data_IF_722429360503
#
_entry.id   IF_722429360503
#
_cell.length_a   1.000
_cell.length_b   1.000
_cell.length_c   1.000
_cell.angle_alpha   90.00
_cell.angle_beta   90.00
_cell.angle_gamma   90.00
#
_symmetry.space_group_name_H-M   'P 1'
#
loop_
_entity.id
_entity.type
_entity.pdbx_description
1 polymer ?
#
# COMPACT_ATOMS: atom_id res chain seq x y z
N UNK A 1 35.33 12.65 11.32
CA UNK A 1 34.56 11.44 11.05
C UNK A 1 33.76 11.85 9.48
N UNK A 2 33.59 11.07 8.29
CA UNK A 2 32.47 10.98 7.64
C UNK A 2 31.15 11.05 8.12
N UNK A 3 30.16 11.92 7.89
CA UNK A 3 28.96 11.90 8.25
C UNK A 3 28.22 10.91 7.47
N UNK A 4 27.38 10.31 8.44
CA UNK A 4 25.96 9.38 7.72
C UNK A 4 25.20 9.58 7.59
N UNK A 5 24.20 9.67 6.57
CA UNK A 5 22.73 10.26 6.33
C UNK A 5 21.71 8.97 6.02
N UNK A 6 20.96 9.09 6.58
CA UNK A 6 19.63 7.50 5.30
C UNK A 6 18.69 8.18 5.45
N UNK A 7 18.69 8.25 4.53
CA UNK A 7 17.42 8.57 3.39
C UNK A 7 16.66 7.75 3.20
N UNK A 8 15.32 7.90 4.11
CA UNK A 8 13.93 7.26 3.83
C UNK A 8 12.62 7.87 3.55
N UNK A 9 12.49 8.44 2.13
CA UNK A 9 11.24 9.15 2.14
C UNK A 9 10.36 7.96 1.48
N UNK A 10 9.21 8.56 1.05
CA UNK A 10 8.40 8.07 0.39
C UNK A 10 8.33 7.82 -1.06
N UNK A 11 7.11 8.24 -1.55
CA UNK A 11 7.26 8.55 -3.05
C UNK A 11 6.39 10.13 -2.77
N UNK A 12 6.75 10.86 -3.81
CA UNK A 12 6.05 11.84 -4.06
C UNK A 12 5.02 11.55 -5.41
N UNK A 13 3.90 11.04 -5.09
CA UNK A 13 2.59 11.10 -5.96
C UNK A 13 3.07 12.13 -7.29
N UNK A 14 2.52 11.38 -8.07
CA UNK A 14 2.60 12.24 -9.40
C UNK A 14 4.19 12.77 -9.85
N UNK A 15 5.07 12.58 -9.02
CA UNK A 15 5.81 13.63 -9.38
C UNK A 15 7.50 12.50 -9.20
N UNK A 16 7.48 11.65 -8.37
CA UNK A 16 9.18 11.02 -7.92
C UNK A 16 8.83 9.65 -7.64
N UNK A 17 9.66 8.79 -7.63
CA UNK A 17 9.29 7.78 -6.75
C UNK A 17 10.42 7.85 -5.92
N UNK A 18 10.09 6.97 -4.51
CA UNK A 18 10.90 6.76 -3.44
C UNK A 18 12.03 6.59 -3.86
N UNK A 19 12.32 5.49 -4.24
CA UNK A 19 13.98 5.70 -5.05
C UNK A 19 14.47 7.05 -5.39
N UNK A 20 13.58 7.80 -6.55
CA UNK A 20 14.56 9.22 -7.35
C UNK A 20 14.71 10.73 -6.34
N UNK A 21 13.75 9.88 -5.27
CA UNK A 21 13.64 11.12 -4.42
C UNK A 21 15.21 10.95 -3.63
N UNK A 22 15.51 9.64 -3.20
CA UNK A 22 16.59 9.22 -2.06
C UNK A 22 18.03 9.70 -3.16
N UNK A 23 17.59 9.27 -4.55
CA UNK A 23 18.68 10.01 -5.58
C UNK A 23 18.49 11.79 -5.75
N UNK A 24 17.92 11.97 -5.42
CA UNK A 24 17.88 13.63 -5.28
C UNK A 24 18.24 14.31 -4.32
N UNK A 25 17.65 13.39 -3.01
CA UNK A 25 18.17 13.56 -1.66
C UNK A 25 19.83 13.62 -1.99
N UNK A 26 21.05 12.53 -2.22
CA UNK A 26 22.09 11.92 -2.23
C UNK A 26 23.02 13.30 -3.39
N UNK A 27 22.51 13.54 -4.45
CA UNK A 27 23.05 14.87 -5.07
C UNK A 27 23.20 15.78 -4.63
N UNK A 28 22.28 16.39 -3.87
CA UNK A 28 21.81 17.88 -2.76
C UNK A 28 23.34 17.71 -1.46
N UNK A 29 23.10 16.12 -0.97
CA UNK A 29 23.99 15.70 0.32
C UNK A 29 25.80 16.13 -0.67
N UNK A 30 25.81 15.35 -1.75
CA UNK A 30 27.20 15.66 -2.30
C UNK A 30 27.52 17.25 -2.80
N UNK A 31 26.83 17.38 -3.07
CA UNK A 31 27.59 18.89 -3.62
C UNK A 31 28.26 19.40 -2.31
N UNK A 32 27.76 19.62 -1.23
CA UNK A 32 28.49 20.04 -0.03
C UNK A 32 29.67 19.10 0.51
N UNK A 33 29.04 17.62 1.02
CA UNK A 33 29.85 16.64 1.74
C UNK A 33 30.23 15.56 0.44
N UNK A 34 31.00 15.50 -0.26
CA UNK A 34 31.24 14.57 -1.60
C UNK A 34 31.86 13.34 -0.75
N UNK A 35 32.43 12.91 0.25
CA UNK A 35 32.59 11.83 0.53
C UNK A 35 32.00 11.38 2.10
N UNK A 36 30.46 11.91 2.09
CA UNK A 36 29.38 11.25 3.23
C UNK A 36 29.69 9.86 2.66
N UNK A 37 29.07 9.17 4.13
CA UNK A 37 28.41 7.70 4.12
C UNK A 37 26.77 8.02 3.96
N UNK A 38 25.80 7.44 2.65
CA UNK A 38 24.62 7.72 2.38
C UNK A 38 24.20 5.92 2.47
N UNK A 39 22.71 5.80 3.13
CA UNK A 39 22.16 5.18 3.31
C UNK A 39 21.00 5.40 2.15
N UNK A 40 20.43 4.76 1.02
CA UNK A 40 19.24 4.73 0.70
C UNK A 40 17.90 3.55 1.23
N UNK A 41 16.92 4.08 1.74
CA UNK A 41 16.19 2.89 2.16
C UNK A 41 14.66 3.68 1.74
N UNK A 42 14.19 3.59 0.97
CA UNK A 42 12.89 4.11 0.04
C UNK A 42 11.97 3.58 0.66
N UNK A 43 11.14 4.37 0.96
CA UNK A 43 9.92 4.04 2.07
C UNK A 43 8.59 3.75 1.32
N UNK A 44 7.61 3.13 1.93
CA UNK A 44 6.41 3.05 1.80
C UNK A 44 5.24 2.37 2.86
N UNK A 45 4.27 3.27 2.62
CA UNK A 45 2.96 2.86 3.84
C UNK A 45 2.22 1.48 3.75
N UNK A 46 2.58 1.04 2.83
CA UNK A 46 1.44 -0.61 2.65
C UNK A 46 0.82 -0.01 1.48
N UNK A 47 0.88 0.93 0.46
CA UNK A 47 -0.11 1.50 -0.20
C UNK A 47 0.83 1.15 -1.91
N UNK A 48 0.40 2.14 -2.61
CA UNK A 48 1.29 2.16 -3.72
C UNK A 48 2.69 2.56 -4.16
N UNK A 49 3.73 1.63 -4.38
CA UNK A 49 5.14 1.94 -4.64
C UNK A 49 5.86 1.36 -3.28
N UNK A 50 5.01 0.18 -2.53
CA UNK A 50 5.27 -0.90 -1.47
C UNK A 50 6.12 -1.86 -2.25
N UNK A 51 5.82 -2.25 -3.24
CA UNK A 51 7.34 -3.19 -4.18
C UNK A 51 7.51 -2.81 -4.44
N UNK A 52 7.84 -1.17 -4.95
CA UNK A 52 9.01 -0.71 -5.57
C UNK A 52 9.77 -0.45 -4.45
N UNK A 53 9.75 0.27 -3.14
CA UNK A 53 10.46 0.26 -2.10
C UNK A 53 11.07 -0.91 -1.76
N UNK A 54 10.21 -1.88 -1.54
CA UNK A 54 10.96 -3.16 -1.10
C UNK A 54 11.59 -3.76 -1.71
N UNK A 55 11.60 -3.78 -3.44
CA UNK A 55 12.29 -4.42 -4.19
C UNK A 55 14.28 -3.91 -4.18
N UNK A 56 13.40 -2.53 -4.76
CA UNK A 56 14.89 -1.59 -4.40
C UNK A 56 15.69 -1.40 -3.29
N UNK A 57 14.89 -1.35 -1.94
CA UNK A 57 15.53 -0.99 -0.73
C UNK A 57 16.37 -2.01 -0.61
N UNK A 58 15.76 -3.86 -0.86
CA UNK A 58 16.61 -5.13 -0.05
C UNK A 58 16.88 -5.64 -1.78
N UNK A 59 17.19 -5.13 -2.64
CA UNK A 59 17.83 -5.97 -3.91
C UNK A 59 17.07 -7.00 -4.47
N UNK A 60 16.11 -6.95 -4.31
CA UNK A 60 15.06 -7.86 -5.10
C UNK A 60 14.65 -7.90 -6.16
N UNK A 61 14.23 -8.91 -6.64
CA UNK A 61 13.51 -8.99 -8.11
C UNK A 61 12.56 -8.98 -8.44
N UNK A 62 11.66 -7.97 -9.23
CA UNK A 62 10.19 -8.06 -10.36
C UNK A 62 9.76 -8.82 -10.73
N UNK A 63 8.85 -9.75 -10.81
CA UNK A 63 8.22 -10.73 -11.39
C UNK A 63 7.24 -10.01 -12.17
N UNK A 64 7.10 -9.86 -13.47
CA UNK A 64 6.06 -9.31 -14.56
C UNK A 64 5.30 -10.53 -14.43
N UNK A 65 3.92 -10.27 -14.55
CA UNK A 65 2.65 -11.80 -14.64
C UNK A 65 1.39 -10.82 -15.53
N UNK A 66 0.85 -11.75 -16.27
CA UNK A 66 -0.51 -11.11 -16.87
C UNK A 66 -1.54 -12.07 -15.82
N UNK A 67 -2.41 -11.02 -15.45
CA UNK A 67 -3.67 -11.37 -14.80
C UNK A 67 -4.55 -10.67 -15.50
N UNK A 68 -5.95 -11.41 -14.97
CA UNK A 68 -6.98 -10.41 -14.92
C UNK A 68 -7.12 -8.56 -13.89
N UNK A 69 -7.23 -8.00 -15.00
CA UNK A 69 -7.63 -6.41 -14.80
C UNK A 69 -8.36 -6.52 -14.08
N UNK A 70 -9.18 -4.94 -13.05
CA UNK A 70 -10.45 -5.01 -12.61
C UNK A 70 -11.75 -5.12 -13.26
N UNK A 71 -11.75 -5.35 -14.46
CA UNK A 71 -12.58 -6.08 -15.38
C UNK A 71 -12.10 -7.36 -15.53
N UNK A 72 -12.98 -8.15 -15.05
CA UNK A 72 -11.88 -9.64 -14.89
C UNK A 72 -11.87 -9.76 -16.91
N UNK A 73 -12.79 -10.01 -17.12
CA UNK A 73 -12.39 -10.11 -18.95
C UNK A 73 -11.24 -9.30 -19.44
N UNK A 74 -10.78 -8.43 -19.31
CA UNK A 74 -9.50 -7.46 -19.65
C UNK A 74 -7.98 -8.25 -18.61
N UNK A 75 -7.05 -8.68 -19.87
CA UNK A 75 -5.83 -8.68 -19.17
C UNK A 75 -5.07 -7.63 -18.87
N UNK A 76 -4.23 -7.55 -17.51
CA UNK A 76 -3.07 -6.59 -17.54
C UNK A 76 -1.87 -7.25 -17.23
N UNK A 77 -0.62 -6.19 -17.44
CA UNK A 77 1.07 -7.22 -16.94
C UNK A 77 0.84 -6.09 -15.61
N UNK A 78 0.46 -7.16 -14.81
CA UNK A 78 1.05 -6.70 -13.47
C UNK A 78 2.66 -7.66 -12.96
N UNK A 79 2.82 -6.93 -11.88
CA UNK A 79 4.44 -7.42 -11.38
C UNK A 79 3.95 -7.32 -10.21
N UNK A 80 5.09 -8.21 -9.81
CA UNK A 80 4.98 -8.47 -7.91
C UNK A 80 7.08 -8.45 -7.51
N UNK A 81 7.28 -8.22 -6.30
CA UNK A 81 8.63 -8.20 -5.78
C UNK A 81 8.66 -9.91 -4.99
N UNK A 82 9.62 -10.00 -5.78
CA UNK A 82 10.22 -11.42 -4.96
C UNK A 82 11.90 -11.15 -4.65
N UNK A 83 11.66 -10.85 -2.77
CA UNK A 83 13.20 -10.51 -2.20
C UNK A 83 14.03 -11.79 -2.41
N UNK A 84 14.96 -11.19 -1.83
CA UNK A 84 16.55 -11.58 -1.99
C UNK A 84 16.79 -13.40 -1.05
N UNK A 85 15.65 -13.61 -0.36
CA UNK A 85 15.59 -14.60 0.48
C UNK A 85 14.59 -15.97 -0.59
N UNK A 86 14.44 -15.27 -1.95
CA UNK A 86 13.33 -16.19 -2.50
C UNK A 86 12.38 -16.89 -1.99
N UNK A 87 11.97 -16.32 -0.97
CA UNK A 87 10.47 -17.07 -0.34
C UNK A 87 9.55 -15.98 -0.05
N UNK A 88 9.79 -14.91 0.40
CA UNK A 88 9.28 -13.83 0.39
C UNK A 88 8.39 -13.02 -1.25
N UNK A 89 7.33 -12.79 -0.95
CA UNK A 89 6.72 -12.28 -2.10
C UNK A 89 6.20 -10.93 -1.66
N UNK A 90 6.11 -10.02 -2.83
CA UNK A 90 5.30 -8.74 -2.09
C UNK A 90 4.29 -8.51 -3.39
N UNK A 91 3.39 -7.97 -3.22
CA UNK A 91 2.06 -7.84 -3.66
C UNK A 91 1.46 -6.51 -3.31
N UNK A 92 1.23 -5.36 -4.57
CA UNK A 92 -0.02 -4.31 -4.59
C UNK A 92 -0.86 -5.19 -5.29
N UNK A 93 -2.16 -5.12 -4.13
CA UNK A 93 -3.27 -5.24 -5.55
C UNK A 93 -3.72 -4.57 -7.03
N UNK A 94 -3.62 -3.35 -6.47
CA UNK A 94 -3.35 -2.00 -7.55
C UNK A 94 -3.10 -2.54 -8.84
N UNK A 95 -1.75 -3.24 -8.67
CA UNK A 95 -1.19 -3.37 -9.85
C UNK A 95 -2.38 -4.21 -11.13
N UNK A 96 -2.91 -5.18 -10.45
CA UNK A 96 -4.15 -5.88 -10.80
C UNK A 96 -5.54 -5.50 -11.34
N UNK A 97 -6.20 -4.89 -9.81
CA UNK A 97 -7.40 -4.47 -9.50
C UNK A 97 -7.82 -3.11 -8.69
N UNK A 98 -6.68 -2.47 -9.61
CA UNK A 98 -6.28 -0.64 -9.06
C UNK A 98 -7.65 0.06 -9.81
N UNK A 99 -7.65 1.15 -9.14
CA UNK A 99 -8.74 2.29 -10.08
C UNK A 99 -7.64 2.84 -11.10
N UNK A 100 -6.70 3.08 -11.35
CA UNK A 100 -5.83 4.11 -12.01
C UNK A 100 -5.74 3.29 -13.64
N UNK A 101 -5.96 1.69 -13.09
CA UNK A 101 -6.34 0.97 -14.27
C UNK A 101 -7.41 1.57 -15.12
N UNK A 102 -8.30 1.94 -14.86
CA UNK A 102 -9.94 2.33 -15.15
C UNK A 102 -10.10 4.16 -15.35
N UNK A 103 -10.08 3.89 -16.54
CA UNK A 103 -10.77 5.25 -16.82
C UNK A 103 -12.29 5.87 -15.84
N UNK A 104 -12.60 7.10 -15.62
CA UNK A 104 -13.40 7.27 -14.49
C UNK A 104 -14.96 6.33 -15.18
N UNK A 105 -14.89 6.73 -16.58
CA UNK A 105 -16.08 6.90 -16.83
C UNK A 105 -16.75 5.09 -16.78
N UNK A 106 -15.55 4.38 -16.72
CA UNK A 106 -15.64 2.89 -16.54
C UNK A 106 -15.75 2.41 -15.69
N UNK A 107 -15.68 3.26 -14.12
CA UNK A 107 -16.02 2.26 -13.26
C UNK A 107 -16.81 2.41 -12.60
N UNK A 108 -17.26 0.98 -11.93
CA UNK A 108 -18.58 0.37 -11.73
C UNK A 108 -17.69 -0.56 -10.69
N UNK A 109 -18.13 -0.33 -9.30
CA UNK A 109 -17.78 -1.44 -8.13
C UNK A 109 -18.74 -2.49 -8.14
N UNK A 110 -19.89 -2.79 -9.01
CA UNK A 110 -20.75 -4.45 -9.50
C UNK A 110 -19.88 -5.35 -9.90
N UNK A 111 -19.16 -4.52 -10.83
CA UNK A 111 -18.48 -5.39 -12.10
C UNK A 111 -17.03 -5.78 -12.00
N UNK A 112 -16.61 -4.75 -11.06
CA UNK A 112 -14.81 -4.51 -11.06
C UNK A 112 -14.55 -6.01 -10.11
N UNK A 113 -13.61 -6.56 -9.61
CA UNK A 113 -13.25 -8.05 -9.35
C UNK A 113 -11.79 -7.73 -8.47
N UNK A 114 -11.56 -8.56 -7.54
CA UNK A 114 -9.88 -8.78 -7.51
C UNK A 114 -9.62 -10.27 -7.89
N UNK A 115 -10.45 -11.17 -8.84
CA UNK A 115 -9.82 -11.95 -9.61
C UNK A 115 -7.91 -12.10 -9.81
N UNK A 116 -7.59 -11.09 -10.18
CA UNK A 116 -6.32 -10.85 -10.70
C UNK A 116 -5.66 -10.68 -9.47
N UNK A 117 -5.80 -9.98 -8.20
CA UNK A 117 -5.38 -10.12 -7.17
C UNK A 117 -4.67 -11.49 -6.64
N UNK A 118 -5.85 -12.80 -6.84
CA UNK A 118 -5.55 -13.68 -6.09
C UNK A 118 -4.75 -14.94 -7.84
N UNK A 119 -5.14 -14.54 -8.99
CA UNK A 119 -3.89 -14.66 -9.55
C UNK A 119 -2.68 -14.13 -9.65
N UNK A 120 -2.07 -13.10 -9.25
CA UNK A 120 -0.98 -12.74 -8.80
C UNK A 120 -0.34 -13.45 -7.34
N UNK A 121 -1.20 -13.64 -6.57
CA UNK A 121 -0.83 -14.78 -5.22
C UNK A 121 -0.75 -15.95 -5.85
N UNK A 122 -1.22 -16.67 -6.92
CA UNK A 122 -1.04 -18.08 -7.38
C UNK A 122 0.45 -17.40 -7.96
N UNK A 123 0.39 -16.75 -9.05
CA UNK A 123 1.50 -16.66 -9.28
C UNK A 123 3.10 -16.89 -8.50
N UNK A 124 3.33 -16.08 -7.21
CA UNK A 124 4.01 -16.20 -6.19
C UNK A 124 3.93 -17.53 -5.54
N UNK A 125 3.07 -18.21 -5.64
CA UNK A 125 3.35 -19.24 -4.98
C UNK A 125 3.79 -20.30 -6.06
N UNK A 126 3.53 -20.04 -7.77
CA UNK A 126 4.45 -21.01 -8.43
C UNK A 126 5.69 -20.30 -8.54
N UNK A 127 6.14 -19.31 -8.15
CA UNK A 127 7.69 -18.97 -7.72
C UNK A 127 8.45 -19.27 -6.56
N UNK A 128 7.38 -20.30 -5.28
CA UNK A 128 8.45 -20.72 -4.38
C UNK A 128 7.94 -20.04 -3.22
N UNK A 129 7.26 -19.15 -2.97
CA UNK A 129 6.75 -18.37 -1.73
C UNK A 129 6.01 -18.78 -0.92
N UNK A 130 6.83 -18.81 0.69
CA UNK A 130 6.23 -18.95 1.54
C UNK A 130 5.93 -17.89 2.62
N UNK A 131 6.08 -16.95 1.98
CA UNK A 131 5.70 -15.64 2.87
C UNK A 131 5.23 -14.41 2.03
N UNK A 132 3.70 -13.87 1.74
CA UNK A 132 3.12 -13.22 1.08
C UNK A 132 2.90 -12.09 1.75
N UNK A 133 3.15 -10.72 1.23
CA UNK A 133 2.70 -9.57 2.18
C UNK A 133 2.06 -8.70 0.65
N UNK A 134 0.92 -8.44 1.19
CA UNK A 134 -0.18 -8.19 0.13
C UNK A 134 -0.45 -6.24 0.43
N UNK A 135 -0.22 -5.74 -0.28
CA UNK A 135 -0.78 -4.01 -0.21
C UNK A 135 -2.24 -4.28 -0.88
N UNK A 136 -2.96 -3.98 -0.01
CA UNK A 136 -3.94 -3.80 -0.49
C UNK A 136 -4.67 -1.94 -0.73
N UNK A 137 -3.56 -1.09 -0.59
CA UNK A 137 -4.12 0.23 -1.01
C UNK A 137 -4.87 0.29 -2.73
N UNK A 138 -4.64 1.50 -2.89
CA UNK A 138 -5.73 2.22 -4.43
C UNK A 138 -7.08 1.09 -4.94
N UNK A 139 -7.45 0.39 -4.55
CA UNK A 139 -8.67 -0.49 -4.97
C UNK A 139 -9.86 0.06 -5.86
N UNK A 140 -9.77 -0.45 -7.01
CA UNK A 140 -11.16 -0.08 -7.69
C UNK A 140 -12.46 -1.06 -7.51
N UNK A 141 -12.50 -2.21 -6.97
CA UNK A 141 -12.97 -3.43 -6.46
C UNK A 141 -14.24 -3.31 -5.12
N UNK A 142 -14.99 -3.87 -5.46
CA UNK A 142 -16.16 -3.89 -3.80
C UNK A 142 -16.71 -5.14 -3.43
N UNK A 143 -15.81 -6.43 -4.20
CA UNK A 143 -16.37 -7.88 -4.56
C UNK A 143 -16.21 -8.76 -2.64
N UNK A 144 -15.85 -7.41 -1.62
CA UNK A 144 -15.85 -8.34 -0.59
C UNK A 144 -14.52 -9.40 -0.86
N UNK A 145 -13.31 -9.25 -1.50
CA UNK A 145 -12.48 -10.56 -1.84
C UNK A 145 -12.89 -11.51 -2.85
N UNK A 146 -14.37 -12.04 -3.24
CA UNK A 146 -14.65 -12.98 -3.84
C UNK A 146 -13.82 -13.08 -4.96
N UNK A 147 -13.75 -12.64 -5.72
CA UNK A 147 -12.91 -12.67 -7.08
C UNK A 147 -11.63 -13.55 -6.98
N UNK A 148 -10.73 -12.63 -5.74
CA UNK A 148 -9.97 -13.49 -5.27
C UNK A 148 -9.75 -15.24 -4.78
N UNK A 149 -11.19 -15.12 -3.93
CA UNK A 149 -11.06 -16.31 -3.78
C UNK A 149 -11.26 -17.11 -3.97
N UNK A 150 -11.97 -16.50 -5.35
CA UNK A 150 -12.71 -17.86 -6.72
C UNK A 150 -10.98 -17.92 -7.44
N UNK A 151 -10.20 -17.00 -7.85
CA UNK A 151 -8.93 -17.23 -8.41
C UNK A 151 -8.34 -18.46 -7.54
N UNK A 152 -7.97 -18.49 -6.21
CA UNK A 152 -7.20 -19.26 -5.34
C UNK A 152 -8.13 -20.73 -5.59
N UNK A 153 -9.18 -20.97 -6.16
CA UNK A 153 -10.09 -22.11 -6.58
C UNK A 153 -11.62 -22.49 -5.36
N UNK A 154 -11.74 -21.04 -4.60
CA UNK A 154 -12.41 -21.66 -3.68
C UNK A 154 -13.89 -21.12 -4.65
N UNK A 155 -15.30 -21.91 -4.46
CA UNK A 155 -16.13 -21.67 -5.10
C UNK A 155 -17.44 -21.07 -4.53
N UNK A 156 -17.90 -20.28 -4.99
CA UNK A 156 -18.65 -19.19 -4.37
C UNK A 156 -20.37 -19.89 -5.31
N UNK A 157 -21.20 -20.36 -4.73
CA UNK A 157 -22.26 -20.89 -5.04
C UNK A 157 -23.56 -20.20 -4.84
N UNK A 158 -24.73 -20.33 -6.01
CA UNK A 158 -25.67 -19.89 -5.68
C UNK A 158 -26.90 -21.11 -5.31
N UNK A 159 -27.94 -20.58 -5.48
CA UNK A 159 -29.24 -21.75 -4.56
C UNK A 159 -29.13 -23.14 -5.40
N UNK A 160 -29.46 -22.80 -6.93
CA UNK A 160 -29.02 -23.92 -8.30
C UNK A 160 -27.89 -24.58 -7.93
N UNK A 161 -26.61 -24.06 -6.92
CA UNK A 161 -25.04 -24.83 -7.19
C UNK A 161 -24.32 -24.30 -8.71
N UNK A 162 -25.30 -23.23 -9.04
CA UNK A 162 -24.02 -22.52 -10.18
C UNK A 162 -22.87 -21.52 -9.76
N UNK A 163 -21.65 -21.81 -9.88
CA UNK A 163 -20.87 -20.60 -9.68
C UNK A 163 -21.38 -19.18 -10.32
N UNK A 164 -20.98 -18.60 -8.84
CA UNK A 164 -21.14 -16.95 -9.03
C UNK A 164 -20.47 -16.11 -10.40
N UNK A 165 -21.03 -15.11 -11.11
CA UNK A 165 -20.16 -14.24 -11.90
C UNK A 165 -18.76 -13.85 -10.64
N UNK A 166 -17.97 -12.93 -10.76
CA UNK A 166 -17.05 -12.23 -10.53
C UNK A 166 -17.86 -10.83 -10.34
N UNK A 167 -17.50 -10.09 -9.09
CA UNK A 167 -17.76 -8.87 -9.17
C UNK A 167 -18.79 -8.26 -8.05
N UNK A 168 -18.63 -7.02 -6.67
CA UNK A 168 -19.78 -7.21 -6.22
C UNK A 168 -20.84 -7.14 -6.43
N UNK A 169 -21.68 -7.14 -7.54
CA UNK A 169 -23.01 -7.12 -7.75
C UNK A 169 -23.36 -9.03 -7.90
N UNK A 170 -22.70 -9.70 -8.17
CA UNK A 170 -23.02 -11.09 -7.76
C UNK A 170 -23.34 -11.48 -6.08
N UNK A 171 -22.79 -10.91 -5.23
CA UNK A 171 -22.86 -11.15 -3.92
C UNK A 171 -24.31 -11.70 -3.36
N UNK A 172 -25.03 -10.77 -3.97
CA UNK A 172 -26.66 -11.05 -3.71
C UNK A 172 -27.28 -12.31 -3.61
N UNK A 173 -26.59 -13.02 -4.28
CA UNK A 173 -26.76 -14.13 -4.84
C UNK A 173 -26.33 -15.78 -4.53
N UNK A 174 -25.30 -15.39 -3.73
CA UNK A 174 -24.55 -16.09 -2.79
C UNK A 174 -25.40 -17.65 -2.09
N UNK A 175 -25.27 -18.52 -2.03
CA UNK A 175 -25.70 -18.97 -1.19
C UNK A 175 -25.17 -20.22 -0.75
N UNK A 176 -24.02 -20.88 -1.10
CA UNK A 176 -22.71 -21.74 -0.54
C UNK A 176 -21.84 -21.26 -1.13
N UNK A 177 -20.40 -21.75 -0.20
CA UNK A 177 -18.99 -21.45 0.32
C UNK A 177 -18.56 -23.34 0.27
N UNK A 178 -17.41 -23.17 -1.32
CA UNK A 178 -16.76 -24.36 -1.41
C UNK A 178 -15.46 -24.38 -1.21
N UNK A 179 -14.79 -24.22 0.21
CA UNK A 179 -13.29 -24.18 0.13
C UNK A 179 -12.64 -25.46 -0.27
N UNK A 180 -13.50 -27.06 -0.40
CA UNK A 180 -12.56 -28.26 -0.54
C UNK A 180 -11.82 -27.91 -1.76
N UNK A 181 -11.42 -27.08 -2.80
CA UNK A 181 -10.91 -26.96 -3.64
C UNK A 181 -9.64 -25.90 -4.07
N UNK A 182 -9.63 -24.93 -2.96
CA UNK A 182 -8.78 -24.26 -2.34
C UNK A 182 -7.12 -24.39 -2.74
N UNK A 183 -6.27 -23.98 -3.26
CA UNK A 183 -4.86 -23.90 -3.84
C UNK A 183 -4.22 -24.59 -2.48
N UNK A 184 -3.95 -25.71 -2.26
CA UNK A 184 -3.54 -26.22 -1.27
C UNK A 184 -2.11 -25.66 -0.38
N UNK A 185 -1.32 -24.43 -1.27
CA UNK A 185 0.02 -24.22 -1.06
C UNK A 185 -0.35 -23.04 -0.01
N UNK A 186 -1.60 -22.61 0.13
CA UNK A 186 -2.06 -21.40 0.71
C UNK A 186 -2.13 -21.98 2.28
N UNK A 187 -2.30 -23.23 2.82
CA UNK A 187 -2.25 -23.65 4.31
C UNK A 187 -0.89 -23.69 4.40
N UNK A 188 -0.09 -23.69 4.13
CA UNK A 188 1.17 -23.75 4.42
C UNK A 188 2.15 -22.45 3.79
N UNK A 189 1.42 -21.47 3.38
CA UNK A 189 1.75 -19.82 3.12
C UNK A 189 1.51 -18.88 3.88
N UNK A 190 2.85 -17.98 4.94
CA UNK A 190 2.38 -17.03 5.71
C UNK A 190 1.75 -15.78 4.95
N UNK A 191 0.60 -14.73 5.21
CA UNK A 191 0.00 -14.15 4.39
C UNK A 191 -0.30 -13.04 5.09
N UNK A 192 0.27 -11.86 5.00
CA UNK A 192 0.16 -10.59 5.85
C UNK A 192 -0.20 -9.32 4.65
N UNK A 193 -1.31 -8.83 5.37
CA UNK A 193 -2.10 -8.17 4.70
C UNK A 193 -1.27 -6.75 5.29
N UNK A 194 -0.44 -5.73 4.44
CA UNK A 194 0.19 -4.49 5.32
C UNK A 194 -1.12 -3.09 4.49
N UNK A 195 -1.80 -2.66 5.84
CA UNK A 195 -2.44 -1.88 6.00
C UNK A 195 -2.76 -1.18 7.08
N UNK A 196 -3.33 0.11 7.43
CA UNK A 196 -3.47 0.74 8.39
C UNK A 196 -5.30 1.04 8.47
N UNK A 197 -5.78 0.54 7.40
CA UNK A 197 -7.56 0.82 7.42
C UNK A 197 -7.98 -0.22 8.44
N UNK A 198 -8.82 0.30 9.67
CA UNK A 198 -9.29 -0.27 10.51
C UNK A 198 -10.86 -0.21 10.45
N UNK A 199 -11.59 -0.04 9.11
CA UNK A 199 -12.75 0.07 8.83
C UNK A 199 -13.40 -1.31 8.56
N UNK A 200 -14.94 -1.64 9.49
CA UNK A 200 -15.46 -2.82 9.13
C UNK A 200 -16.03 -3.11 8.16
N UNK A 201 -16.30 -4.10 7.42
CA UNK A 201 -16.70 -4.54 6.16
C UNK A 201 -18.19 -3.84 6.45
N UNK A 202 -19.56 -3.33 6.90
CA UNK A 202 -20.10 -2.88 6.93
C UNK A 202 -20.52 -1.96 7.81
N UNK A 203 -21.86 -1.13 7.48
CA UNK A 203 -22.15 -0.07 8.43
C UNK A 203 -21.85 1.75 8.02
N UNK A 204 -21.93 2.36 8.75
CA UNK A 204 -21.89 3.69 8.39
C UNK A 204 -20.06 4.33 7.96
N UNK A 205 -19.23 3.30 8.60
CA UNK A 205 -18.00 3.39 7.76
C UNK A 205 -17.29 2.31 7.71
N UNK A 206 -18.22 1.42 6.55
CA UNK A 206 -18.10 0.44 6.04
C UNK A 206 -17.44 0.43 4.37
N UNK A 207 -16.87 -0.57 3.97
CA UNK A 207 -16.21 -0.24 2.57
C UNK A 207 -17.45 0.09 1.69
N UNK A 208 -18.36 -0.12 1.65
CA UNK A 208 -19.39 0.57 0.52
C UNK A 208 -19.76 2.07 0.77
N UNK A 209 -19.81 1.86 2.17
CA UNK A 209 -20.46 3.73 1.97
C UNK A 209 -19.17 4.54 2.15
N UNK A 210 -17.84 3.88 2.44
CA UNK A 210 -16.51 4.92 3.15
C UNK A 210 -16.31 5.28 1.36
N UNK A 211 -15.81 3.64 0.90
CA UNK A 211 -15.12 3.81 -0.61
C UNK A 211 -15.80 3.79 -1.59
N UNK A 212 -17.07 3.36 -1.46
CA UNK A 212 -17.09 2.71 -3.30
C UNK A 212 -17.63 4.11 -3.80
N UNK A 213 -18.22 5.39 -3.52
CA UNK A 213 -18.21 6.73 -4.17
C UNK A 213 -16.68 6.93 -5.43
N UNK A 214 -15.77 7.14 -4.69
CA UNK A 214 -14.44 6.98 -5.26
C UNK A 214 -14.15 6.00 -6.41
N UNK A 215 -15.02 4.16 -6.65
CA UNK A 215 -15.10 3.35 -7.45
C UNK A 215 -16.20 3.88 -8.89
N UNK A 216 -16.64 5.13 -8.63
CA UNK A 216 -18.05 5.41 -9.28
C UNK A 216 -19.35 5.03 -8.65
N UNK A 217 -19.26 4.11 -7.74
CA UNK A 217 -20.83 4.37 -7.07
C UNK A 217 -21.86 5.29 -7.04
N UNK A 218 -22.95 5.50 -7.32
CA UNK A 218 -24.01 6.22 -7.06
C UNK A 218 -24.80 6.13 -5.81
N UNK A 219 -25.45 7.38 -5.02
CA UNK A 219 -25.66 6.88 -3.47
C UNK A 219 -26.66 5.48 -3.81
N UNK A 220 -27.07 5.37 -4.97
CA UNK A 220 -28.26 3.66 -4.74
C UNK A 220 -27.55 2.52 -4.98
N UNK A 221 -26.01 2.95 -5.85
CA UNK A 221 -25.50 1.93 -6.12
C UNK A 221 -24.63 1.53 -4.27
N UNK A 222 -24.31 2.42 -3.54
CA UNK A 222 -24.12 2.61 -2.44
C UNK A 222 -24.62 1.50 -1.50
N UNK A 223 -26.01 1.78 -1.18
CA UNK A 223 -26.77 0.84 -0.86
C UNK A 223 -26.42 -0.76 -1.25
N UNK A 224 -26.64 -0.85 -2.20
CA UNK A 224 -26.94 -1.83 -3.12
C UNK A 224 -25.49 -3.23 -2.50
N UNK A 225 -24.25 -2.41 -3.00
CA UNK A 225 -23.22 -2.77 -2.48
C UNK A 225 -23.31 -3.32 -1.22
N UNK A 226 -23.33 -2.32 -0.05
CA UNK A 226 -24.15 -2.46 0.97
C UNK A 226 -24.39 -3.93 1.84
N UNK A 227 -25.71 -3.63 1.03
CA UNK A 227 -26.69 -4.96 1.54
C UNK A 227 -26.22 -6.01 0.73
N UNK A 228 -25.37 -6.24 -0.54
CA UNK A 228 -24.69 -7.01 -0.51
C UNK A 228 -23.29 -7.97 0.40
N UNK A 229 -22.80 -7.12 0.28
CA UNK A 229 -21.85 -7.19 1.55
C UNK A 229 -22.46 -7.67 3.15
N UNK A 230 -23.22 -7.12 3.29
CA UNK A 230 -23.93 -7.97 4.67
C UNK A 230 -24.46 -9.21 4.09
N UNK A 231 -24.82 -9.50 3.24
CA UNK A 231 -25.56 -11.01 2.73
C UNK A 231 -24.52 -11.82 2.69
N UNK A 232 -23.10 -11.17 2.07
CA UNK A 232 -21.72 -12.10 2.02
C UNK A 232 -21.60 -12.71 3.54
N UNK A 233 -21.74 -11.44 4.66
CA UNK A 233 -20.77 -11.65 5.69
C UNK A 233 -21.82 -12.54 6.58
N UNK A 234 -23.73 -12.76 5.86
CA UNK A 234 -23.79 -13.41 6.83
C UNK A 234 -23.95 -14.70 6.24
N UNK A 235 -23.71 -15.00 4.91
CA UNK A 235 -23.00 -16.48 4.14
C UNK A 235 -22.24 -16.72 4.89
N UNK A 236 -21.10 -16.17 5.07
CA UNK A 236 -19.72 -16.66 5.53
C UNK A 236 -20.17 -17.46 6.76
N UNK A 237 -21.37 -16.29 7.83
CA UNK A 237 -21.35 -16.76 9.43
C UNK A 237 -21.65 -18.29 9.35
N UNK A 238 -22.52 -18.28 8.46
CA UNK A 238 -23.59 -19.43 8.40
C UNK A 238 -22.52 -21.01 7.57
N UNK A 239 -21.80 -20.37 6.53
CA UNK A 239 -21.51 -21.90 5.74
C UNK A 239 -20.09 -22.24 6.93
N UNK A 240 -18.92 -21.16 7.03
CA UNK A 240 -18.11 -21.29 7.96
C UNK A 240 -17.65 -20.98 9.36
N UNK A 241 -18.81 -20.40 9.54
CA UNK A 241 -19.03 -20.20 11.46
C UNK A 241 -18.05 -18.93 11.62
N UNK A 242 -17.66 -18.30 10.94
CA UNK A 242 -16.82 -17.09 11.34
C UNK A 242 -17.73 -15.48 10.90
N UNK A 243 -17.41 -14.45 12.30
CA UNK A 243 -18.29 -13.37 12.29
C UNK A 243 -17.55 -12.52 12.15
N UNK A 244 -17.14 -12.25 10.44
CA UNK A 244 -15.73 -11.12 10.36
C UNK A 244 -16.58 -9.93 10.11
N UNK A 245 -18.01 -9.66 9.40
CA UNK A 245 -18.41 -8.18 9.89
C UNK A 245 -17.91 -6.59 10.42
N UNK A 246 -17.35 -6.93 11.61
CA UNK A 246 -17.23 -5.86 12.17
C UNK A 246 -15.85 -5.83 12.56
N UNK A 247 -14.95 -7.05 11.93
CA UNK A 247 -13.55 -7.55 12.13
C UNK A 247 -12.28 -5.58 11.42
N UNK A 248 -11.88 -4.94 12.49
CA UNK A 248 -11.08 -4.05 12.26
C UNK A 248 -10.31 -4.61 10.58
N UNK A 249 -10.40 -3.49 9.72
CA UNK A 249 -9.82 -3.93 8.22
C UNK A 249 -10.73 -4.63 7.68
N UNK A 250 -11.23 -5.65 7.67
CA UNK A 250 -12.40 -5.90 7.01
C UNK A 250 -13.28 -5.74 5.87
N UNK A 251 -13.57 -4.11 5.92
CA UNK A 251 -13.56 -3.30 4.75
C UNK A 251 -12.51 -2.50 3.98
N UNK A 252 -11.21 -3.15 4.38
CA UNK A 252 -10.08 -1.90 3.36
C UNK A 252 -10.07 -2.96 2.32
N UNK A 253 -9.98 -2.08 0.92
CA UNK A 253 -10.39 -2.56 -0.31
C UNK A 253 -11.37 -3.30 -0.84
N UNK A 254 -12.64 -2.42 -0.36
CA UNK A 254 -13.76 -3.14 -0.84
C UNK A 254 -14.09 -4.48 -0.44
N UNK A 255 -13.42 -4.62 0.96
CA UNK A 255 -13.86 -5.76 1.64
C UNK A 255 -13.29 -7.24 1.20
N UNK A 256 -11.60 -6.56 -0.01
CA UNK A 256 -10.49 -7.40 0.34
C UNK A 256 -10.05 -8.10 1.22
N UNK A 257 -9.61 -7.24 1.86
CA UNK A 257 -9.58 -7.70 3.46
C UNK A 257 -10.28 -9.30 4.44
N UNK A 258 -11.71 -9.09 3.94
CA UNK A 258 -12.39 -10.17 4.41
C UNK A 258 -11.89 -11.51 3.42
N UNK A 259 -12.06 -11.41 2.22
CA UNK A 259 -11.84 -12.57 1.91
C UNK A 259 -10.15 -13.04 2.19
N UNK A 260 -9.10 -11.83 2.63
CA UNK A 260 -7.90 -12.62 3.01
C UNK A 260 -8.14 -13.13 4.16
N UNK A 261 -8.30 -12.25 5.03
CA UNK A 261 -8.56 -12.97 6.98
C UNK A 261 -9.57 -14.18 6.36
N UNK A 262 -10.69 -14.38 6.28
CA UNK A 262 -11.34 -15.65 6.01
C UNK A 262 -10.67 -16.59 5.16
N UNK A 263 -10.15 -16.66 3.85
CA UNK A 263 -10.19 -17.86 3.29
C UNK A 263 -8.40 -18.41 3.07
N UNK A 264 -7.65 -17.06 3.53
CA UNK A 264 -6.56 -17.53 3.45
C UNK A 264 -5.13 -17.72 5.05
N UNK A 265 -6.61 -17.32 6.20
CA UNK A 265 -5.87 -17.26 7.09
C UNK A 265 -4.95 -15.46 7.27
N UNK A 266 -4.83 -14.86 6.50
CA UNK A 266 -4.01 -13.75 6.88
C UNK A 266 -4.06 -12.60 8.26
N UNK A 267 -2.90 -12.27 8.36
CA UNK A 267 -2.72 -11.62 8.91
C UNK A 267 -2.84 -9.84 8.93
N UNK A 268 -3.32 -8.95 9.26
CA UNK A 268 -3.17 -7.65 9.07
C UNK A 268 -1.96 -6.88 10.19
N UNK A 269 -1.14 -6.22 9.73
CA UNK A 269 -0.23 -5.41 10.03
C UNK A 269 0.07 -4.60 9.53
N UNK A 270 0.85 -3.68 9.79
CA UNK A 270 1.18 -1.92 9.79
C UNK A 270 1.97 -1.78 8.46
N UNK A 271 1.74 -1.50 7.29
CA UNK A 271 2.51 -1.13 6.35
C UNK A 271 3.41 -0.63 6.21
N UNK A 272 3.84 0.75 6.78
CA UNK A 272 5.27 1.03 7.10
C UNK A 272 6.27 0.14 8.45
N UNK A 273 5.30 -0.10 9.75
CA UNK A 273 6.44 -1.30 10.25
C UNK A 273 7.15 -2.06 9.28
N UNK A 274 5.89 -3.00 8.25
CA UNK A 274 6.50 -4.05 7.72
C UNK A 274 7.79 -3.90 7.01
N UNK A 275 7.34 -2.51 6.10
CA UNK A 275 8.54 -1.36 5.50
C UNK A 275 9.90 -1.67 6.35
N UNK A 276 10.08 -0.67 7.44
CA UNK A 276 10.79 -0.37 8.65
C UNK A 276 11.90 -1.84 8.92
N UNK A 277 10.85 -2.87 9.06
CA UNK A 277 11.42 -4.21 9.49
C UNK A 277 12.18 -4.84 7.99
N UNK A 278 11.57 -4.95 7.18
CA UNK A 278 12.09 -5.48 5.77
C UNK A 278 13.38 -5.32 5.13
N UNK A 279 13.45 -3.50 5.25
CA UNK A 279 14.75 -2.63 4.93
C UNK A 279 15.66 -2.78 5.73
N UNK A 280 15.72 -3.28 7.31
CA UNK A 280 16.52 -3.11 7.91
C UNK A 280 16.56 -1.72 8.59
N UNK A 281 15.65 -0.89 8.50
CA UNK A 281 15.96 0.87 8.40
C UNK A 281 16.55 0.94 10.02
N UNK A 282 16.23 0.22 11.15
CA UNK A 282 16.87 0.65 12.47
C UNK A 282 17.86 0.66 12.68
N UNK A 283 18.39 -0.41 12.09
CA UNK A 283 19.95 -0.66 11.91
C UNK A 283 20.81 0.63 11.36
N UNK A 284 20.39 1.42 10.03
CA UNK A 284 20.60 1.73 9.66
C UNK A 284 20.57 3.37 10.60
N UNK A 285 19.24 3.36 10.98
CA UNK A 285 19.13 4.53 11.76
C UNK A 285 20.11 4.79 13.00
N UNK A 286 20.50 3.71 13.44
CA UNK A 286 21.23 3.96 14.90
C UNK A 286 22.24 4.22 14.58
N UNK A 287 22.99 4.08 13.47
CA UNK A 287 24.46 4.58 12.98
C UNK A 287 24.77 6.02 12.45
N UNK A 288 23.14 6.52 12.12
CA UNK A 288 23.18 7.91 11.45
C UNK A 288 23.65 8.73 11.87
N UNK A 289 24.06 9.97 11.44
CA UNK A 289 23.94 11.40 11.68
C UNK A 289 23.22 12.07 11.74
N UNK A 290 22.42 11.91 11.23
CA UNK A 290 20.90 12.70 10.41
C UNK A 290 20.26 11.48 9.49
N UNK A 291 18.58 11.67 9.41
CA UNK A 291 17.79 11.18 8.93
C UNK A 291 16.96 12.15 7.92
N UNK A 292 17.09 11.89 6.49
CA UNK A 292 16.17 12.64 5.91
C UNK A 292 14.67 11.68 5.39
N UNK A 293 13.54 12.07 5.31
CA UNK A 293 12.23 11.69 5.38
C UNK A 293 11.37 12.61 4.60
N UNK A 294 10.88 12.24 3.44
CA UNK A 294 9.38 12.91 2.97
C UNK A 294 8.79 12.10 1.79
N UNK A 295 7.86 12.98 1.35
CA UNK A 295 6.63 12.68 0.43
C UNK A 295 6.13 14.56 -0.08
N UNK A 296 4.97 13.60 -1.33
CA UNK A 296 4.51 14.41 -1.63
C UNK A 296 3.38 15.54 -0.66
N UNK A 297 2.74 14.96 -0.15
CA UNK A 297 1.95 15.97 1.31
C UNK A 297 2.01 15.76 2.78
N UNK A 298 2.61 16.25 3.17
CA UNK A 298 2.47 16.40 4.61
C UNK A 298 1.59 17.47 5.65
N UNK A 299 0.80 17.01 6.62
CA UNK A 299 -0.17 17.19 7.33
C UNK A 299 -0.12 16.61 8.77
N UNK A 300 -1.11 17.48 9.49
CA UNK A 300 -1.67 16.51 10.70
C UNK A 300 -1.49 15.33 10.28
N UNK A 301 -2.45 14.38 9.18
CA UNK A 301 -2.61 13.48 9.23
C UNK A 301 -1.83 12.36 8.86
N UNK A 302 -0.26 13.04 8.37
CA UNK A 302 0.77 12.01 8.34
C UNK A 302 0.91 10.98 9.62
N UNK A 303 0.53 11.75 11.12
CA UNK A 303 0.81 10.76 11.96
C UNK A 303 -0.04 9.51 12.37
N UNK A 304 -1.08 9.30 11.38
CA UNK A 304 -2.07 8.06 11.03
C UNK A 304 -0.99 7.31 10.20
N UNK A 305 0.12 6.71 10.16
CA UNK A 305 0.40 5.45 9.79
C UNK A 305 1.13 5.73 8.24
N UNK A 306 1.72 7.19 7.92
CA UNK A 306 2.06 6.84 6.94
C UNK A 306 3.86 7.42 6.64
N UNK A 307 4.55 6.96 5.96
CA UNK A 307 5.85 6.65 5.69
C UNK A 307 6.97 7.72 6.84
N UNK A 308 6.52 9.22 6.58
CA UNK A 308 7.44 10.04 6.64
C UNK A 308 7.07 10.00 9.12
N UNK A 309 5.91 9.32 8.94
CA UNK A 309 5.92 9.59 10.45
C UNK A 309 6.74 8.22 11.06
N UNK A 310 6.49 7.08 10.66
CA UNK A 310 7.20 6.12 11.03
C UNK A 310 8.68 5.87 11.10
N UNK A 311 8.76 6.65 10.14
CA UNK A 311 10.44 7.25 10.16
C UNK A 311 11.25 7.80 11.24
N UNK A 312 10.56 9.24 11.33
CA UNK A 312 10.44 9.90 12.70
C UNK A 312 10.31 9.26 14.10
N UNK A 313 9.34 8.66 14.27
CA UNK A 313 8.95 7.58 15.54
C UNK A 313 9.97 6.77 15.99
N UNK A 314 10.45 6.07 15.11
CA UNK A 314 11.72 5.13 14.29
C UNK A 314 13.17 5.93 15.03
N UNK A 315 13.73 6.91 14.60
CA UNK A 315 14.50 7.92 15.03
C UNK A 315 14.53 8.30 16.05
N UNK A 316 13.34 9.10 16.45
CA UNK A 316 13.16 9.92 17.83
C UNK A 316 13.55 8.38 19.00
N UNK A 317 13.15 7.60 18.89
CA UNK A 317 13.61 6.21 19.58
C UNK A 317 15.57 5.64 19.86
N UNK A 318 15.55 6.19 18.68
CA UNK A 318 17.28 5.98 18.53
C UNK A 318 18.23 7.87 18.99
N UNK A 319 17.21 8.63 19.40
CA UNK A 319 17.59 10.34 19.46
C UNK A 319 18.60 10.49 18.42
N UNK A 320 18.20 10.56 17.14
CA UNK A 320 18.52 11.05 15.74
C UNK A 320 17.65 12.13 15.47
N UNK A 321 18.44 13.01 14.57
CA UNK A 321 17.29 14.14 14.03
C UNK A 321 17.02 13.84 12.75
N UNK A 322 15.69 14.15 12.51
CA UNK A 322 14.90 13.76 11.38
C UNK A 322 14.44 15.05 10.64
N UNK A 323 14.71 15.18 9.27
CA UNK A 323 14.53 16.36 8.77
C UNK A 323 13.31 15.93 7.43
N UNK A 324 12.07 16.20 7.47
CA UNK A 324 11.09 15.98 6.64
C UNK A 324 10.88 16.84 5.36
N UNK A 325 10.80 16.56 4.05
CA UNK A 325 10.60 17.50 3.27
C UNK A 325 9.76 16.88 2.22
N UNK A 326 8.76 18.21 2.34
CA UNK A 326 6.96 17.92 1.77
C UNK A 326 6.96 18.44 0.12
N UNK A 327 6.52 18.06 -0.59
CA UNK A 327 5.63 18.73 -1.76
C UNK A 327 5.31 19.93 -1.55
N UNK A 328 4.02 19.81 -0.44
CA UNK A 328 2.68 20.51 -0.21
C UNK A 328 3.22 20.46 1.25
N UNK A 329 2.98 21.38 2.52
CA UNK A 329 3.04 21.22 3.67
C UNK A 329 1.10 22.14 4.03
N UNK A 330 0.99 20.89 4.26
CA UNK A 330 -0.97 21.19 4.56
C UNK A 330 -1.21 21.72 6.09
N UNK A 331 -2.45 21.50 6.40
CA UNK A 331 -2.59 22.30 7.58
C UNK A 331 -1.98 21.17 9.38
N UNK A 332 -1.64 22.24 10.14
CA UNK A 332 -1.58 21.54 11.50
C UNK A 332 -0.11 20.78 11.48
N UNK A 333 0.80 20.91 10.02
CA UNK A 333 1.79 20.08 10.51
C UNK A 333 3.35 20.19 11.62
N UNK A 334 3.09 21.52 12.26
CA UNK A 334 3.47 22.17 13.69
C UNK A 334 3.09 20.60 14.28
N UNK A 335 2.35 20.17 14.33
CA UNK A 335 1.90 18.61 15.54
C UNK A 335 2.74 17.73 15.25
N UNK A 336 3.79 17.94 14.12
CA UNK A 336 4.12 16.49 14.10
C UNK A 336 5.79 16.88 14.72
N UNK A 337 6.39 17.89 15.28
CA UNK A 337 7.51 18.34 15.85
C UNK A 337 7.02 17.98 17.37
N UNK A 338 6.19 17.26 17.71
CA UNK A 338 6.04 16.42 19.06
C UNK A 338 5.87 14.88 18.52
N UNK A 339 6.17 14.96 17.51
CA UNK A 339 6.25 13.46 17.10
C UNK A 339 7.32 12.92 16.53
N UNK A 340 8.89 13.44 16.78
CA UNK A 340 9.91 13.02 16.61
C UNK A 340 10.30 13.44 15.36
N UNK A 341 9.53 14.80 14.52
CA UNK A 341 10.51 15.60 13.53
C UNK A 341 10.99 16.71 13.56
N UNK A 342 12.44 16.85 13.00
CA UNK A 342 13.20 17.35 14.23
C UNK A 342 12.93 19.16 13.15
N UNK A 343 12.58 19.38 11.79
CA UNK A 343 12.36 20.12 10.95
C UNK A 343 11.45 19.61 9.50
N UNK A 344 10.55 20.75 9.23
CA UNK A 344 9.56 19.97 8.18
C UNK A 344 9.98 20.90 6.88
N UNK A 345 10.02 20.72 6.17
CA UNK A 345 10.75 21.92 4.46
C UNK A 345 9.68 21.44 3.60
N UNK A 346 9.12 22.95 2.77
CA UNK A 346 8.38 22.87 1.74
C UNK A 346 9.81 22.14 0.56
N UNK A 347 10.23 21.58 -0.11
CA UNK A 347 10.43 21.59 -1.33
C UNK A 347 10.92 22.48 -2.94
N UNK A 348 8.98 23.32 -2.52
CA UNK A 348 9.01 24.51 -3.48
C UNK A 348 9.78 25.72 -2.89
N UNK A 349 11.17 25.83 -3.81
CA UNK A 349 11.87 27.36 -3.82
C UNK A 349 10.59 28.75 -4.64
N UNK A 350 9.91 28.45 -5.46
CA UNK A 350 8.90 29.63 -5.25
C UNK A 350 7.54 29.23 -5.75
N UNK A 351 6.57 29.82 -6.05
CA UNK A 351 5.33 30.20 -5.76
C UNK A 351 5.14 29.40 -7.55
N UNK A 352 4.38 28.24 -7.69
CA UNK A 352 4.75 27.37 -9.09
C UNK A 352 3.21 26.60 -9.28
N UNK A 353 2.73 26.31 -10.60
CA UNK A 353 2.04 26.09 -11.34
C UNK A 353 2.10 24.67 -10.24
N UNK A 354 1.29 23.44 -10.24
CA UNK A 354 0.87 22.29 -9.73
C UNK A 354 1.72 21.40 -11.05
N UNK A 355 1.36 21.73 -12.34
CA UNK A 355 2.43 21.04 -13.42
C UNK A 355 3.72 21.37 -13.54
N UNK A 356 4.28 22.81 -13.13
CA UNK A 356 5.88 23.06 -12.70
C UNK A 356 6.52 22.37 -11.57
N UNK A 357 5.54 22.18 -10.33
CA UNK A 357 5.89 21.94 -9.38
C UNK A 357 6.64 20.08 -9.50
N UNK A 358 5.29 19.36 -9.95
CA UNK A 358 5.63 18.14 -10.49
C UNK A 358 6.41 17.53 -11.32
N UNK A 359 7.21 18.49 -12.15
CA UNK A 359 7.52 18.48 -13.44
C UNK A 359 9.66 18.53 -12.67
N UNK A 360 9.12 19.46 -11.61
CA UNK A 360 10.71 20.01 -10.94
C UNK A 360 10.80 19.70 -9.75
N UNK A 361 10.09 18.45 -9.23
CA UNK A 361 10.09 17.67 -8.35
C UNK A 361 11.51 17.59 -7.21
N UNK A 362 12.44 16.52 -8.19
CA UNK A 362 13.69 15.75 -7.96
C UNK A 362 14.77 17.53 -8.08
N UNK A 363 14.57 18.69 -9.06
CA UNK A 363 15.69 19.20 -9.11
C UNK A 363 15.09 20.19 -7.74
N UNK A 364 14.09 20.41 -6.88
CA UNK A 364 13.61 21.07 -6.06
C UNK A 364 14.48 20.52 -4.88
N UNK A 365 14.06 19.30 -4.94
CA UNK A 365 14.32 18.33 -3.25
C UNK A 365 15.92 18.20 -3.42
N UNK A 366 16.78 18.31 -4.28
CA UNK A 366 17.68 18.13 -4.53
C UNK A 366 18.35 19.44 -4.03
N UNK A 367 17.81 21.04 -4.73
CA UNK A 367 18.35 21.66 -4.00
C UNK A 367 18.54 22.51 -2.54
N UNK A 368 17.00 21.93 -2.21
CA UNK A 368 16.59 21.89 -0.65
C UNK A 368 17.32 21.31 0.10
N UNK A 369 17.89 20.04 -0.12
CA UNK A 369 18.76 19.20 0.70
C UNK A 369 19.88 19.33 0.89
N UNK A 370 20.68 20.47 -0.45
CA UNK A 370 22.13 20.72 -0.28
C UNK A 370 21.76 22.17 0.59
N UNK A 371 20.69 23.16 0.61
CA UNK A 371 21.03 23.99 1.63
C UNK A 371 20.37 23.63 2.82
N UNK A 372 19.65 22.64 3.19
CA UNK A 372 19.91 22.36 5.05
C UNK A 372 21.27 21.87 5.19
N UNK A 373 21.87 20.65 4.21
CA UNK A 373 23.48 20.12 4.66
C UNK A 373 24.55 21.40 4.87
N UNK A 374 23.76 22.30 4.26
CA UNK A 374 24.99 23.45 3.97
C UNK A 374 24.93 24.35 5.82
N UNK A 375 23.13 24.37 5.91
CA UNK A 375 23.58 24.37 6.94
C UNK A 375 23.97 23.48 8.34
N UNK A 376 23.95 22.24 8.60
CA UNK A 376 24.31 21.52 9.32
C UNK A 376 26.11 21.92 9.37
N UNK A 377 26.65 22.36 8.00
CA UNK A 377 28.08 22.29 8.40
C UNK A 377 28.67 23.47 8.88
N UNK A 378 27.53 24.72 9.58
CA UNK A 378 28.06 25.36 9.88
C UNK A 378 28.61 25.23 11.24
N UNK A 379 30.19 25.79 11.45
CA UNK A 379 31.01 25.42 12.47
C UNK A 379 30.50 26.28 13.77
#
# INVERSE_FOLDING_TARGET
MEKVFVLAPDSFKESMSAKKACEAMERGIRKVLPKAEIHHVPMADGGEGTVDALVDGSGGTRIAVSVSGPIATEKVTAYFGLLPDNQTAVIEMAKANGLELLPEDKRNPLITSTYGTGEMIKAALDQGAKKIIIGIGGSATNDGGAGMAQALGIRLLDKENNELPVGGGALSKLAKIDVTTIDPRIADTEIIIASDVTNPLTGPNGASVVFAPQKGATAGLVEKLEENLVHYAQVIKKELGIDIKNHPGAGAAGGLGVGLLVFTGAKMRSGIELVIELTHLEEMITKADYVFTGEGSIDYQTKFGKAPYGVAKLAEKHQKPVFACAGHMGEHVETLYEEGMTAIFSILSKPSSLEDALKKGEENLEQLVENIVRVLCIK
#
